data_IF_186271935348
#
_entry.id   IF_186271935348
#
_cell.length_a   1.000
_cell.length_b   1.000
_cell.length_c   1.000
_cell.angle_alpha   90.00
_cell.angle_beta   90.00
_cell.angle_gamma   90.00
#
_symmetry.space_group_name_H-M   'P 1'
#
loop_
_entity.id
_entity.type
_entity.pdbx_description
1 polymer ?
#
# COMPACT_ATOMS: atom_id res chain seq x y z
N UNK A 1 -27.80 8.29 6.54
CA UNK A 1 -26.70 7.32 7.14
C UNK A 1 -26.20 7.07 5.19
N UNK A 2 -25.35 7.24 4.85
CA UNK A 2 -24.51 6.70 3.64
C UNK A 2 -24.44 5.40 3.83
N UNK A 3 -24.93 4.51 3.28
CA UNK A 3 -25.00 2.97 3.27
C UNK A 3 -23.33 2.34 2.53
N UNK A 4 -22.49 2.86 3.15
CA UNK A 4 -21.40 1.87 1.84
C UNK A 4 -21.53 0.89 2.19
N UNK A 5 -22.08 0.38 0.93
CA UNK A 5 -21.94 -0.79 0.03
C UNK A 5 -21.26 -1.90 0.31
N UNK A 6 -19.71 -1.37 0.96
CA UNK A 6 -19.35 -2.64 1.60
C UNK A 6 -18.71 -3.07 2.68
N UNK A 7 -19.20 -2.08 3.33
CA UNK A 7 -19.07 -2.29 4.97
C UNK A 7 -20.57 -3.19 5.55
N UNK A 8 -20.10 -4.26 5.93
CA UNK A 8 -21.22 -5.22 7.22
C UNK A 8 -20.70 -4.44 8.34
N UNK A 9 -21.64 -4.70 9.08
CA UNK A 9 -21.95 -4.64 10.69
C UNK A 9 -20.80 -4.53 11.39
N UNK A 10 -20.26 -3.68 12.54
CA UNK A 10 -19.20 -2.99 13.00
C UNK A 10 -19.70 -4.51 13.95
N UNK A 11 -18.49 -4.77 14.52
CA UNK A 11 -18.06 -6.13 15.73
C UNK A 11 -18.52 -5.56 16.96
N UNK A 12 -17.89 -4.13 17.18
CA UNK A 12 -17.96 -3.33 18.67
C UNK A 12 -19.60 -2.40 18.66
N UNK A 13 -20.20 -2.56 19.76
CA UNK A 13 -21.41 -1.94 19.88
C UNK A 13 -20.62 -0.25 20.61
N UNK A 14 -19.90 -0.45 21.38
CA UNK A 14 -19.26 1.02 21.37
C UNK A 14 -19.12 1.93 20.29
N UNK A 15 -19.48 3.16 20.90
CA UNK A 15 -19.39 4.52 19.81
C UNK A 15 -17.81 4.56 19.46
N UNK A 16 -17.44 5.08 18.19
CA UNK A 16 -16.68 5.33 17.45
C UNK A 16 -15.75 6.45 18.03
N UNK A 17 -14.07 6.78 18.08
CA UNK A 17 -13.83 7.68 18.55
C UNK A 17 -13.90 9.04 17.94
N UNK A 18 -14.09 9.11 16.34
CA UNK A 18 -14.21 10.21 15.85
C UNK A 18 -13.01 10.47 15.01
N UNK A 19 -12.62 11.81 14.62
CA UNK A 19 -10.77 12.04 14.70
C UNK A 19 -10.92 11.85 13.23
N UNK A 20 -9.67 13.00 12.77
CA UNK A 20 -8.93 12.76 11.20
C UNK A 20 -7.37 11.97 11.52
N UNK A 21 -7.87 11.09 10.24
CA UNK A 21 -6.55 10.30 10.34
C UNK A 21 -5.52 10.29 9.08
N UNK A 22 -4.71 10.14 8.45
CA UNK A 22 -3.53 10.52 7.48
C UNK A 22 -3.89 11.82 7.29
N UNK A 23 -3.46 12.44 8.12
CA UNK A 23 -3.37 14.40 8.01
C UNK A 23 -1.72 14.54 7.16
N UNK A 24 -1.26 13.52 7.84
CA UNK A 24 0.35 13.58 7.21
C UNK A 24 0.77 12.26 6.78
N UNK A 25 1.82 12.24 6.26
CA UNK A 25 2.51 11.33 6.12
C UNK A 25 3.16 10.77 7.86
N UNK A 26 3.89 11.69 8.41
CA UNK A 26 4.13 11.15 9.41
C UNK A 26 3.08 10.75 10.99
N UNK A 27 1.57 10.50 10.57
CA UNK A 27 1.08 10.29 11.55
C UNK A 27 0.60 8.75 11.00
N UNK A 28 1.38 8.41 10.07
CA UNK A 28 1.09 6.82 9.41
C UNK A 28 2.10 6.33 9.27
N UNK A 29 2.36 5.38 10.01
CA UNK A 29 4.16 4.42 9.89
C UNK A 29 3.64 2.96 9.75
N UNK A 30 4.13 2.16 8.48
CA UNK A 30 3.89 1.18 8.13
C UNK A 30 5.10 0.69 8.19
N UNK A 31 5.69 -0.54 9.23
CA UNK A 31 6.90 -1.48 9.38
C UNK A 31 6.69 -3.00 8.75
N UNK A 32 7.44 -3.22 7.77
CA UNK A 32 7.38 -4.68 7.02
C UNK A 32 7.84 -5.66 8.31
N UNK A 33 7.38 -6.81 8.74
CA UNK A 33 7.72 -7.89 9.25
C UNK A 33 8.02 -8.92 8.17
N UNK A 34 9.31 -9.49 8.63
CA UNK A 34 10.07 -10.34 7.98
C UNK A 34 9.51 -12.08 8.47
N UNK A 35 9.49 -12.87 7.61
CA UNK A 35 9.25 -14.27 7.99
C UNK A 35 9.23 -14.56 9.03
N UNK A 36 10.98 -14.72 9.58
CA UNK A 36 11.29 -14.82 10.72
C UNK A 36 10.90 -14.46 12.08
N UNK A 37 9.61 -12.99 11.47
CA UNK A 37 8.82 -11.99 12.81
C UNK A 37 10.15 -10.88 13.13
N UNK A 38 11.11 -10.48 12.34
CA UNK A 38 11.88 -9.77 12.65
C UNK A 38 11.25 -8.36 12.04
N UNK A 39 10.94 -7.23 12.58
CA UNK A 39 10.59 -5.84 12.55
C UNK A 39 11.43 -5.06 12.07
N UNK A 40 10.84 -4.47 10.68
CA UNK A 40 12.03 -3.97 9.95
C UNK A 40 11.96 -2.16 10.36
N UNK A 41 12.57 -1.84 11.91
CA UNK A 41 11.61 -1.04 12.02
C UNK A 41 12.04 1.09 11.66
N UNK A 42 11.47 1.66 11.71
CA UNK A 42 11.60 2.95 11.33
C UNK A 42 12.85 3.78 11.74
N UNK A 43 14.01 4.42 11.00
CA UNK A 43 15.28 4.88 11.88
C UNK A 43 16.43 4.29 12.61
N UNK A 44 15.90 2.45 12.46
CA UNK A 44 16.63 1.79 12.99
C UNK A 44 17.63 1.18 12.13
N UNK A 45 19.10 1.29 12.26
CA UNK A 45 20.26 0.64 10.89
C UNK A 45 19.95 -1.01 11.17
N UNK A 46 19.86 -1.61 10.32
CA UNK A 46 19.85 -2.96 10.28
C UNK A 46 21.46 -3.70 9.97
N UNK A 47 21.87 -3.62 10.74
CA UNK A 47 23.32 -4.86 10.59
C UNK A 47 23.14 -5.92 10.90
N UNK A 48 23.53 -6.93 9.21
CA UNK A 48 23.70 -8.38 9.28
C UNK A 48 25.45 -8.46 9.02
N UNK A 49 25.70 -9.45 10.09
CA UNK A 49 27.14 -9.43 9.33
C UNK A 49 26.95 -10.49 8.05
N UNK A 50 27.82 -10.05 7.25
CA UNK A 50 28.06 -10.46 6.12
C UNK A 50 28.58 -11.86 5.97
N UNK A 51 27.33 -12.89 6.65
CA UNK A 51 27.35 -14.40 6.23
C UNK A 51 27.80 -14.16 4.46
N UNK A 52 29.04 -15.28 4.51
CA UNK A 52 29.53 -15.33 2.88
C UNK A 52 28.60 -15.32 1.83
N UNK A 53 27.29 -14.92 1.96
CA UNK A 53 26.78 -14.61 0.53
C UNK A 53 27.71 -14.40 -0.78
N UNK A 54 27.56 -14.96 -1.53
CA UNK A 54 28.28 -14.95 -2.76
C UNK A 54 27.37 -14.61 -3.79
N UNK A 55 26.09 -14.05 -3.16
CA UNK A 55 25.31 -13.98 -4.18
C UNK A 55 24.93 -12.91 -5.54
N UNK A 56 24.29 -12.51 -6.05
CA UNK A 56 24.47 -11.64 -7.35
C UNK A 56 23.16 -10.34 -6.72
N UNK A 57 22.66 -10.72 -5.82
CA UNK A 57 21.39 -9.67 -5.76
C UNK A 57 22.28 -9.52 -3.66
N UNK A 58 21.63 -7.96 -3.99
CA UNK A 58 21.80 -7.26 -2.71
C UNK A 58 20.38 -7.24 -1.82
N UNK A 59 20.39 -7.41 -0.98
CA UNK A 59 19.55 -7.16 0.11
C UNK A 59 19.17 -6.07 0.77
N UNK A 60 18.13 -5.04 0.62
CA UNK A 60 17.94 -3.21 1.39
C UNK A 60 17.13 -3.32 2.27
N UNK A 61 17.28 -2.55 3.61
CA UNK A 61 15.96 -2.01 3.97
C UNK A 61 16.00 -1.09 3.40
N UNK A 62 14.64 -0.26 2.57
CA UNK A 62 14.05 0.49 2.26
C UNK A 62 13.13 1.13 3.37
N UNK A 63 14.07 2.65 3.53
CA UNK A 63 12.69 3.54 4.30
C UNK A 63 12.56 4.65 3.42
N UNK A 64 11.38 4.98 3.40
CA UNK A 64 10.22 5.88 2.41
C UNK A 64 9.42 6.63 3.01
N UNK A 65 9.47 7.81 3.20
CA UNK A 65 8.25 8.85 3.04
C UNK A 65 7.28 9.64 2.54
N UNK A 66 6.10 9.84 2.24
CA UNK A 66 4.96 10.44 1.02
C UNK A 66 5.72 10.16 -0.13
N UNK A 67 6.38 8.51 -0.52
CA UNK A 67 6.66 8.26 -2.02
C UNK A 67 6.24 6.66 -2.23
N UNK A 68 5.74 6.53 -3.20
CA UNK A 68 5.64 4.88 -3.70
C UNK A 68 6.41 4.30 -3.34
N UNK A 69 6.46 2.99 -3.14
CA UNK A 69 7.40 2.19 -3.20
C UNK A 69 8.27 1.78 -4.71
N UNK A 70 7.25 2.25 -5.76
CA UNK A 70 7.70 1.54 -6.84
C UNK A 70 9.18 3.24 -7.60
N UNK A 71 8.21 4.39 -7.38
CA UNK A 71 8.18 6.15 -7.16
C UNK A 71 10.11 5.82 -6.73
N UNK A 72 10.05 5.13 -5.52
CA UNK A 72 11.49 5.18 -4.73
C UNK A 72 12.21 4.31 -5.11
N UNK A 73 11.72 2.80 -5.38
CA UNK A 73 12.77 2.65 -6.26
C UNK A 73 13.51 2.79 -7.87
N UNK A 74 12.38 3.65 -8.63
CA UNK A 74 13.16 4.20 -9.93
C UNK A 74 13.82 5.24 -9.65
N UNK A 75 13.84 6.24 -8.39
CA UNK A 75 14.82 6.84 -8.05
C UNK A 75 16.33 6.32 -7.54
N UNK A 76 16.10 5.77 -6.92
CA UNK A 76 17.66 4.45 -6.46
C UNK A 76 17.84 3.68 -7.56
N UNK A 77 17.27 3.81 -8.46
CA UNK A 77 17.58 3.34 -10.03
C UNK A 77 18.45 4.14 -10.94
N UNK A 78 17.57 5.38 -10.74
CA UNK A 78 18.16 6.42 -10.96
C UNK A 78 19.87 6.57 -10.72
N UNK A 79 19.75 7.05 -9.58
CA UNK A 79 21.48 7.48 -8.46
C UNK A 79 22.26 5.87 -8.65
N UNK A 80 21.67 5.14 -9.11
CA UNK A 80 23.02 3.77 -8.98
C UNK A 80 22.95 3.66 -10.70
N UNK A 81 22.46 4.37 -11.36
CA UNK A 81 22.33 3.85 -13.04
C UNK A 81 21.89 2.89 -13.07
N UNK A 82 20.67 2.07 -12.64
CA UNK A 82 20.00 0.89 -13.57
C UNK A 82 18.65 1.05 -13.36
N UNK A 83 18.18 0.42 -14.36
CA UNK A 83 16.74 -0.06 -14.52
C UNK A 83 15.71 0.08 -13.21
N UNK A 84 14.64 -0.36 -13.14
CA UNK A 84 14.05 -0.53 -11.84
C UNK A 84 13.72 -1.96 -12.17
N UNK A 85 14.33 -2.56 -13.58
CA UNK A 85 13.43 -4.10 -13.52
C UNK A 85 14.36 -4.81 -12.80
N UNK A 86 16.25 -4.59 -12.50
CA UNK A 86 16.48 -5.16 -11.51
C UNK A 86 16.66 -5.00 -9.70
N UNK A 87 15.23 -4.33 -9.58
CA UNK A 87 14.90 -3.81 -8.31
C UNK A 87 13.72 -4.79 -7.93
N UNK A 88 13.33 -5.53 -6.69
CA UNK A 88 12.41 -6.83 -6.41
C UNK A 88 12.03 -6.21 -4.94
N UNK A 89 10.54 -6.55 -4.84
CA UNK A 89 10.14 -6.04 -3.11
C UNK A 89 8.70 -6.75 -2.93
N UNK A 90 8.76 -7.11 -1.82
CA UNK A 90 7.37 -8.45 -1.05
C UNK A 90 6.19 -7.73 -0.99
N UNK A 91 6.05 -6.48 -1.30
CA UNK A 91 4.53 -6.14 -1.72
C UNK A 91 4.81 -4.43 -1.80
N UNK A 92 3.83 -3.52 -2.20
CA UNK A 92 3.72 -1.82 -2.32
C UNK A 92 3.05 -1.67 -0.87
N UNK A 93 4.07 -0.53 -0.43
CA UNK A 93 3.54 0.24 0.75
C UNK A 93 2.59 1.63 0.30
N UNK A 94 1.73 1.73 1.41
CA UNK A 94 1.31 3.31 1.47
C UNK A 94 2.39 4.47 0.77
N UNK A 95 2.08 5.40 -0.36
CA UNK A 95 2.42 6.49 -0.44
C UNK A 95 2.28 7.58 0.76
N UNK A 96 1.36 7.91 1.13
CA UNK A 96 1.08 8.87 2.49
C UNK A 96 1.48 8.34 3.78
N UNK A 97 2.35 7.93 4.20
CA UNK A 97 3.09 6.98 5.30
C UNK A 97 4.42 7.31 5.52
N UNK A 98 4.77 6.88 6.48
CA UNK A 98 6.72 6.68 6.71
C UNK A 98 6.31 5.25 6.52
N UNK A 99 7.50 4.22 5.56
CA UNK A 99 7.47 2.80 5.37
C UNK A 99 8.48 2.39 5.39
N UNK A 100 8.84 1.73 6.09
CA UNK A 100 9.73 -0.04 5.97
C UNK A 100 9.44 -0.95 4.96
N UNK A 101 10.32 -1.44 4.60
CA UNK A 101 10.21 -2.92 3.93
C UNK A 101 11.33 -3.28 3.26
N UNK A 102 11.75 -4.85 3.01
CA UNK A 102 12.73 -5.05 2.55
C UNK A 102 12.81 -5.18 0.71
N UNK A 103 13.65 -5.08 0.18
CA UNK A 103 13.99 -4.57 -1.09
C UNK A 103 15.30 -5.54 -1.75
N UNK A 104 15.00 -6.11 -2.84
CA UNK A 104 16.56 -6.27 -3.63
C UNK A 104 16.83 -5.56 -4.64
N UNK A 105 17.97 -5.75 -5.16
CA UNK A 105 19.01 -4.90 -6.41
C UNK A 105 19.87 -5.85 -7.09
N UNK A 106 20.12 -6.53 -8.17
CA UNK A 106 20.65 -7.47 -9.00
C UNK A 106 21.70 -6.59 -9.43
N UNK A 107 23.24 -7.17 -8.60
CA UNK A 107 24.56 -7.04 -9.49
C UNK A 107 24.49 -5.45 -8.60
N UNK A 108 23.72 -4.88 -7.74
CA UNK A 108 24.50 -3.52 -7.20
C UNK A 108 25.33 -3.67 -5.80
N UNK A 109 26.57 -3.51 -5.37
CA UNK A 109 26.70 -3.74 -4.03
C UNK A 109 26.50 -2.96 -3.12
N UNK A 110 26.31 -3.58 -1.60
CA UNK A 110 25.19 -2.80 -0.68
C UNK A 110 26.17 -1.14 -0.22
N UNK A 111 28.01 -1.12 -0.57
CA UNK A 111 27.74 0.21 0.06
C UNK A 111 27.46 1.45 -1.20
N UNK A 112 26.99 0.89 -2.28
CA UNK A 112 26.47 1.56 -3.35
C UNK A 112 25.01 2.13 -2.98
N UNK A 113 24.62 1.23 -2.25
CA UNK A 113 23.12 1.48 -1.63
C UNK A 113 23.13 2.36 -0.10
N UNK A 114 23.79 1.89 0.42
CA UNK A 114 23.88 2.26 1.55
C UNK A 114 24.88 4.03 1.65
N UNK A 115 25.57 4.95 0.55
CA UNK A 115 26.06 5.73 0.19
C UNK A 115 24.81 6.52 -0.38
N UNK A 116 23.37 6.31 -0.18
CA UNK A 116 22.77 7.19 -1.26
C UNK A 116 22.65 7.47 -0.34
N UNK A 117 22.31 9.43 -1.08
CA UNK A 117 21.36 10.51 -0.31
C UNK A 117 20.23 10.85 -1.29
N UNK A 118 19.24 10.57 -1.20
CA UNK A 118 18.03 11.06 -1.47
C UNK A 118 17.05 11.83 -0.22
N UNK A 119 16.20 12.73 -0.45
CA UNK A 119 15.58 13.19 0.34
C UNK A 119 14.46 12.69 -0.14
N UNK A 120 13.51 12.12 1.54
CA UNK A 120 12.95 11.43 2.14
C UNK A 120 12.80 9.58 2.09
N UNK A 121 13.90 9.23 1.21
CA UNK A 121 14.44 7.58 1.26
C UNK A 121 15.41 7.58 1.92
N UNK A 122 15.83 6.60 2.45
CA UNK A 122 16.66 5.74 3.43
C UNK A 122 16.87 4.70 3.53
N UNK A 123 18.11 3.96 3.15
CA UNK A 123 18.40 2.85 3.60
C UNK A 123 19.24 2.05 4.80
N UNK A 124 18.38 1.92 5.50
CA UNK A 124 18.54 1.20 6.88
C UNK A 124 19.57 0.08 6.48
N UNK A 125 20.07 -0.85 5.82
CA UNK A 125 21.08 -1.48 5.71
C UNK A 125 20.71 -2.11 4.64
N UNK A 126 22.00 -3.00 4.28
CA UNK A 126 22.02 -3.84 2.95
C UNK A 126 23.23 -4.78 3.27
N UNK A 127 23.06 -5.72 3.15
CA UNK A 127 23.93 -6.83 2.58
C UNK A 127 23.57 -7.70 1.11
N UNK A 128 24.69 -8.79 1.04
CA UNK A 128 24.72 -9.68 -0.29
C UNK A 128 23.54 -11.04 0.16
N UNK A 129 22.77 -11.07 -0.94
CA UNK A 129 21.99 -12.48 -0.80
C UNK A 129 22.14 -13.57 -2.12
N UNK A 130 21.78 -14.53 -1.56
CA UNK A 130 21.53 -15.47 -3.00
C UNK A 130 20.75 -15.28 -4.06
N UNK A 131 19.65 -15.12 -3.41
CA UNK A 131 18.19 -14.64 -4.20
C UNK A 131 17.22 -13.70 -4.00
N UNK A 132 16.67 -12.72 -5.17
CA UNK A 132 15.55 -11.46 -4.99
C UNK A 132 14.55 -11.78 -3.93
N UNK A 133 14.03 -10.75 -3.60
CA UNK A 133 12.89 -10.57 -2.39
C UNK A 133 11.59 -10.88 -3.29
N UNK A 134 10.52 -11.84 -3.19
CA UNK A 134 10.18 -12.11 -3.67
C UNK A 134 8.49 -11.84 -3.58
N UNK A 135 7.62 -11.94 -4.28
CA UNK A 135 5.86 -10.76 -3.71
C UNK A 135 6.05 -12.04 -2.76
N UNK A 136 4.98 -11.24 -1.95
CA UNK A 136 4.14 -12.11 -0.90
C UNK A 136 5.13 -12.71 0.44
N UNK A 137 6.48 -12.53 0.10
CA UNK A 137 7.50 -13.06 1.03
C UNK A 137 7.78 -12.10 2.61
N UNK A 138 6.89 -11.62 2.70
CA UNK A 138 6.50 -11.10 4.35
C UNK A 138 5.28 -11.78 5.27
N UNK A 139 5.99 -11.57 6.31
CA UNK A 139 4.90 -12.44 7.55
C UNK A 139 3.46 -11.31 7.92
N UNK A 140 3.62 -9.96 7.58
CA UNK A 140 2.99 -8.58 8.10
C UNK A 140 3.46 -7.99 8.05
N UNK A 141 2.96 -6.84 8.39
CA UNK A 141 3.33 -5.28 8.77
C UNK A 141 2.28 -5.04 10.11
N UNK A 142 3.68 -3.93 10.89
CA UNK A 142 3.17 -3.56 12.33
C UNK A 142 3.06 -2.22 11.84
N UNK A 143 1.86 -1.79 12.17
CA UNK A 143 0.71 -0.05 12.16
C UNK A 143 0.72 0.46 12.93
N UNK A 144 1.77 1.66 13.13
CA UNK A 144 1.14 2.90 13.98
C UNK A 144 0.72 3.92 13.50
N UNK A 145 -0.92 4.55 13.99
CA UNK A 145 -1.64 5.28 13.30
C UNK A 145 -1.95 6.45 14.61
N UNK A 146 -1.76 7.75 14.12
CA UNK A 146 -1.98 8.79 15.01
C UNK A 146 -3.42 9.22 14.74
N UNK A 147 -4.42 9.28 15.40
CA UNK A 147 -5.46 9.90 14.75
C UNK A 147 -5.51 11.19 15.78
N UNK A 148 -5.44 12.30 14.58
CA UNK A 148 -6.22 13.27 15.57
C UNK A 148 -7.55 14.14 15.72
N UNK A 149 -7.65 15.40 16.29
CA UNK A 149 -9.14 16.13 16.67
C UNK A 149 -10.37 14.80 17.03
N UNK A 150 -9.67 14.16 18.08
CA UNK A 150 -10.36 13.19 18.58
C UNK A 150 -11.20 13.61 19.89
N UNK A 151 -12.35 12.86 20.14
CA UNK A 151 -13.18 13.37 21.42
C UNK A 151 -12.60 13.44 23.06
N UNK A 152 -13.04 14.31 23.86
CA UNK A 152 -12.12 13.61 25.05
C UNK A 152 -12.56 12.53 25.36
N UNK A 153 -13.21 11.74 25.58
CA UNK A 153 -13.56 10.44 25.91
C UNK A 153 -12.84 9.28 25.10
N UNK A 154 -12.17 9.71 23.48
CA UNK A 154 -11.68 8.73 22.91
C UNK A 154 -10.69 7.80 23.67
N UNK A 155 -9.92 8.07 24.94
CA UNK A 155 -9.35 7.09 25.36
C UNK A 155 -9.92 6.16 25.83
N UNK A 156 -11.42 6.28 26.56
CA UNK A 156 -11.87 5.21 27.21
C UNK A 156 -12.46 4.28 26.41
N UNK A 157 -13.10 5.01 24.91
CA UNK A 157 -13.62 4.23 23.92
C UNK A 157 -13.03 3.58 23.37
N UNK A 158 -11.59 3.69 22.92
CA UNK A 158 -10.80 2.78 23.02
C UNK A 158 -10.45 1.65 23.54
N UNK A 159 -10.50 1.86 25.50
CA UNK A 159 -10.21 0.38 25.53
C UNK A 159 -11.59 -0.11 25.84
N UNK A 160 -13.02 0.31 25.60
CA UNK A 160 -14.21 -0.35 25.29
C UNK A 160 -14.28 -1.60 24.40
N UNK A 161 -13.69 -0.45 23.04
CA UNK A 161 -13.82 -1.60 21.66
C UNK A 161 -12.76 -2.25 21.59
N UNK A 162 -11.32 -2.44 22.28
CA UNK A 162 -10.51 -3.03 21.93
C UNK A 162 -10.92 -4.27 23.10
N UNK A 163 -11.89 -4.33 24.24
CA UNK A 163 -12.48 -5.02 25.07
C UNK A 163 -13.28 -6.19 24.29
N UNK A 164 -14.14 -5.58 24.09
CA UNK A 164 -15.08 -5.79 23.21
C UNK A 164 -14.61 -6.97 21.81
N UNK A 165 -13.80 -6.28 21.13
CA UNK A 165 -13.31 -7.28 19.81
C UNK A 165 -12.01 -8.38 20.44
N UNK A 166 -11.67 -8.24 21.75
CA UNK A 166 -10.51 -9.53 21.95
C UNK A 166 -9.69 -9.79 21.09
N UNK A 167 -9.15 -8.49 20.27
CA UNK A 167 -8.21 -8.28 19.30
C UNK A 167 -8.30 -9.41 18.10
N UNK A 168 -10.02 -9.13 17.91
CA UNK A 168 -10.19 -9.67 16.28
C UNK A 168 -10.88 -8.97 15.57
N UNK A 169 -10.71 -8.86 14.34
CA UNK A 169 -11.81 -8.29 13.65
C UNK A 169 -12.00 -8.50 12.09
N UNK A 170 -13.02 -7.90 11.37
CA UNK A 170 -13.48 -8.49 10.07
C UNK A 170 -12.74 -8.42 9.20
N UNK A 171 -12.00 -8.98 8.56
CA UNK A 171 -10.78 -9.06 7.71
C UNK A 171 -11.76 -8.55 6.09
N UNK A 172 -12.39 -7.68 6.08
CA UNK A 172 -13.26 -7.16 4.84
C UNK A 172 -12.29 -6.37 3.98
N UNK A 173 -12.42 -6.79 2.81
CA UNK A 173 -11.81 -5.81 1.74
C UNK A 173 -12.24 -4.49 1.50
N UNK A 174 -11.55 -3.77 2.04
CA UNK A 174 -11.74 -1.62 2.19
C UNK A 174 -12.39 -1.69 0.67
N UNK A 175 -13.35 -0.40 0.79
CA UNK A 175 -13.47 0.34 -0.48
C UNK A 175 -12.26 0.77 -1.74
N UNK A 176 -10.78 0.57 -1.17
CA UNK A 176 -9.68 0.63 -1.99
C UNK A 176 -9.61 -0.41 -2.81
N UNK A 177 -9.99 -1.76 -2.86
CA UNK A 177 -9.82 -2.97 -3.58
C UNK A 177 -11.34 -2.89 -4.22
N UNK A 178 -12.09 -2.37 -4.16
CA UNK A 178 -12.98 -1.85 -5.38
C UNK A 178 -12.87 -0.84 -6.35
N UNK A 179 -11.12 -0.23 -6.45
CA UNK A 179 -11.53 0.91 -7.21
C UNK A 179 -12.14 2.21 -7.17
N UNK A 180 -11.02 3.43 -7.55
CA UNK A 180 -11.81 4.83 -7.36
C UNK A 180 -13.68 4.81 -7.77
N UNK A 181 -13.50 4.08 -8.88
CA UNK A 181 -15.39 4.12 -9.26
C UNK A 181 -16.07 3.15 -8.51
N UNK A 182 -15.42 2.21 -7.30
CA UNK A 182 -16.09 1.23 -6.39
C UNK A 182 -17.17 0.14 -7.48
N UNK A 183 -16.45 -0.03 -8.65
CA UNK A 183 -17.43 -0.69 -9.61
C UNK A 183 -16.68 -1.79 -10.06
N UNK A 184 -15.40 -2.59 -9.28
CA UNK A 184 -14.57 -3.50 -9.94
C UNK A 184 -15.48 -5.52 -9.71
N UNK A 185 -16.14 -5.03 -8.74
CA UNK A 185 -16.56 -6.10 -8.46
C UNK A 185 -18.43 -6.44 -8.99
N UNK A 186 -18.77 -5.18 -10.02
CA UNK A 186 -19.76 -5.23 -10.81
C UNK A 186 -19.45 -5.44 -12.15
N UNK A 187 -18.07 -5.27 -12.93
CA UNK A 187 -17.28 -5.93 -13.83
C UNK A 187 -17.46 -7.37 -13.44
N UNK A 188 -16.44 -7.67 -12.42
CA UNK A 188 -16.24 -8.81 -12.48
C UNK A 188 -17.58 -9.95 -12.21
N UNK A 189 -18.65 -9.14 -11.24
CA UNK A 189 -19.99 -10.17 -11.63
C UNK A 189 -20.30 -10.60 -12.81
N UNK A 190 -20.29 -9.44 -14.30
CA UNK A 190 -20.70 -9.68 -15.23
C UNK A 190 -20.07 -10.60 -16.23
N UNK A 191 -18.95 -10.91 -15.66
CA UNK A 191 -17.36 -11.29 -16.48
C UNK A 191 -17.94 -13.14 -16.33
N UNK A 192 -18.33 -13.16 -14.79
CA UNK A 192 -18.66 -14.57 -14.01
C UNK A 192 -19.74 -15.00 -14.66
N UNK A 193 -20.66 -14.70 -15.41
CA UNK A 193 -22.16 -14.63 -15.75
C UNK A 193 -21.96 -14.55 -17.18
N UNK A 194 -20.52 -14.50 -17.77
CA UNK A 194 -21.11 -14.56 -19.07
C UNK A 194 -21.18 -13.10 -19.80
N UNK A 195 -21.53 -12.24 -19.33
CA UNK A 195 -22.49 -11.19 -19.76
C UNK A 195 -21.20 -10.28 -20.01
N UNK A 196 -20.05 -10.40 -21.35
CA UNK A 196 -19.38 -9.76 -21.24
C UNK A 196 -19.73 -8.20 -22.06
N UNK A 197 -20.86 -8.38 -22.45
CA UNK A 197 -20.96 -6.84 -23.35
C UNK A 197 -21.35 -6.00 -21.83
N UNK A 198 -21.46 -6.53 -21.10
CA UNK A 198 -21.97 -5.70 -19.89
C UNK A 198 -21.41 -5.09 -18.76
N UNK A 199 -20.27 -6.45 -18.91
CA UNK A 199 -18.93 -5.97 -18.31
C UNK A 199 -18.02 -4.93 -19.21
N UNK A 200 -18.20 -5.00 -20.50
CA UNK A 200 -17.08 -3.81 -20.79
C UNK A 200 -17.55 -2.68 -21.01
N UNK A 201 -19.27 -2.61 -21.03
CA UNK A 201 -20.14 -1.19 -20.68
C UNK A 201 -20.11 -0.72 -18.98
N UNK A 202 -19.94 -1.64 -18.16
CA UNK A 202 -19.66 -1.06 -16.66
C UNK A 202 -18.15 -0.75 -16.69
N UNK A 203 -17.52 -1.37 -17.03
CA UNK A 203 -16.02 -0.88 -17.29
C UNK A 203 -15.94 0.17 -17.60
N UNK A 204 -16.64 0.87 -18.77
CA UNK A 204 -16.10 2.10 -19.57
C UNK A 204 -17.01 3.39 -19.20
N UNK A 205 -18.32 2.86 -18.38
CA UNK A 205 -19.42 3.93 -18.93
C UNK A 205 -19.54 3.96 -17.29
N UNK A 206 -19.93 2.88 -16.45
CA UNK A 206 -20.02 2.54 -15.37
C UNK A 206 -19.87 3.86 -14.30
N UNK A 207 -20.77 5.10 -13.95
CA UNK A 207 -20.61 6.07 -13.27
C UNK A 207 -20.50 5.67 -11.07
N UNK A 208 -19.54 6.26 -10.53
CA UNK A 208 -19.30 5.74 -9.24
C UNK A 208 -17.86 6.44 -8.63
N UNK A 209 -18.11 6.96 -7.13
CA UNK A 209 -16.77 7.31 -6.34
C UNK A 209 -16.51 8.57 -7.01
N UNK A 210 -15.70 8.95 -6.96
CA UNK A 210 -14.55 10.01 -6.92
C UNK A 210 -13.74 10.50 -7.90
N UNK A 211 -14.26 11.02 -9.09
CA UNK A 211 -13.41 10.79 -10.48
C UNK A 211 -13.54 12.36 -11.18
N UNK A 212 -12.82 12.87 -12.30
CA UNK A 212 -12.45 13.75 -12.31
C UNK A 212 -13.28 14.45 -13.50
N UNK A 213 -13.58 15.41 -13.62
CA UNK A 213 -15.13 16.37 -14.50
C UNK A 213 -14.59 15.56 -16.45
N UNK A 214 -13.52 15.90 -16.36
CA UNK A 214 -13.36 15.17 -17.88
C UNK A 214 -13.71 13.68 -18.22
N UNK A 215 -13.29 13.15 -17.49
CA UNK A 215 -13.84 11.77 -17.33
C UNK A 215 -15.07 11.35 -17.21
N UNK A 216 -16.00 11.93 -16.57
CA UNK A 216 -17.29 11.96 -16.57
C UNK A 216 -17.99 12.17 -17.62
N UNK A 217 -17.67 13.47 -18.50
CA UNK A 217 -17.77 14.19 -19.99
C UNK A 217 -17.77 12.58 -20.85
N UNK A 218 -16.80 12.66 -21.09
CA UNK A 218 -16.04 11.12 -22.06
C UNK A 218 -17.19 9.98 -22.11
N UNK A 219 -17.58 9.48 -20.33
CA UNK A 219 -18.08 8.50 -20.02
C UNK A 219 -19.10 8.59 -20.73
N UNK A 220 -20.13 10.00 -20.26
CA UNK A 220 -21.75 10.19 -20.93
C UNK A 220 -21.62 10.15 -22.42
N UNK A 221 -20.50 10.48 -22.72
CA UNK A 221 -20.90 10.88 -23.75
C UNK A 221 -20.52 8.96 -24.75
N UNK A 222 -20.07 8.47 -24.20
CA UNK A 222 -19.73 7.01 -24.88
C UNK A 222 -20.88 5.95 -24.37
N UNK A 223 -21.47 6.62 -23.72
CA UNK A 223 -22.94 6.08 -23.39
C UNK A 223 -23.85 6.32 -24.25
N UNK A 224 -23.94 7.42 -24.23
CA UNK A 224 -25.17 8.47 -25.34
C UNK A 224 -25.22 8.30 -26.73
N UNK A 225 -23.57 8.11 -27.62
CA UNK A 225 -23.18 7.90 -28.83
C UNK A 225 -22.65 6.80 -28.89
N UNK A 226 -22.57 5.66 -28.18
CA UNK A 226 -21.96 4.35 -28.50
C UNK A 226 -20.35 4.57 -29.22
N UNK A 227 -19.73 5.69 -29.45
CA UNK A 227 -18.44 5.71 -30.32
C UNK A 227 -17.62 5.63 -29.65
N UNK A 228 -17.34 4.27 -29.61
CA UNK A 228 -15.70 3.66 -28.96
C UNK A 228 -14.75 4.19 -29.39
N UNK A 229 -14.42 4.63 -30.57
CA UNK A 229 -13.32 5.52 -31.94
C UNK A 229 -13.18 6.85 -31.28
N UNK A 230 -13.86 7.39 -30.64
CA UNK A 230 -13.96 8.63 -30.30
C UNK A 230 -13.55 9.51 -28.75
N UNK A 231 -14.22 8.04 -28.02
CA UNK A 231 -14.07 8.17 -26.81
C UNK A 231 -12.42 8.06 -25.73
#
# INVERSE_FOLDING_TARGET
MEEKKCMLAYLSKSKGIGGKFKSSPDSFAVEEIMPDGRVLELDKRIEREDEESKGEFTHFVLQKRAWSTLDALRAIGRAVGCSIKRFSHAGLKDRQARTTQLASAWKIEPGRLLALSIKDIGINGAWKAGNKVKMGSLKGNRFTMHVEEVESEAGERVKSIVGELRSEVPNYFGEQRFGIRNNSQVVGEHLVRGEFEAAVKEYLIGAGGKEHADARKARRRLDEEGDYAEA
#
